data_IF_190037016233
#
_entry.id   IF_190037016233
#
_cell.length_a   1.000
_cell.length_b   1.000
_cell.length_c   1.000
_cell.angle_alpha   90.00
_cell.angle_beta   90.00
_cell.angle_gamma   90.00
#
_symmetry.space_group_name_H-M   'P 1'
#
loop_
_entity.id
_entity.type
_entity.pdbx_description
1 polymer ?
#
# COMPACT_ATOMS: atom_id res chain seq x y z
N UNK A 1 -12.45 -42.18 -5.30
CA UNK A 1 -12.49 -41.40 -4.96
C UNK A 1 -12.11 -40.69 -4.54
N UNK A 2 -11.69 -40.23 -4.59
CA UNK A 2 -12.17 -39.63 -3.82
C UNK A 2 -12.47 -38.79 -3.10
N UNK A 3 -12.40 -38.73 -2.42
CA UNK A 3 -12.26 -38.24 -2.17
C UNK A 3 -12.26 -37.18 -1.44
N UNK A 4 -12.43 -36.87 -2.07
CA UNK A 4 -12.43 -35.96 -1.64
C UNK A 4 -13.41 -35.30 -0.71
N UNK A 5 -13.23 -35.81 -0.77
CA UNK A 5 -13.46 -35.47 0.68
C UNK A 5 -14.78 -34.97 0.93
N UNK A 6 -14.62 -34.41 1.87
CA UNK A 6 -15.62 -33.34 2.52
C UNK A 6 -15.12 -31.89 2.37
N UNK A 7 -13.86 -31.63 1.78
CA UNK A 7 -13.83 -30.56 1.80
C UNK A 7 -13.73 -29.63 2.98
N UNK A 8 -13.73 -30.20 4.13
CA UNK A 8 -13.35 -29.21 5.08
C UNK A 8 -12.07 -29.21 5.74
N UNK A 9 -11.26 -27.98 5.76
CA UNK A 9 -9.62 -27.73 6.10
C UNK A 9 -9.97 -28.49 8.01
N UNK A 10 -8.55 -28.73 8.04
CA UNK A 10 -8.64 -28.88 9.25
C UNK A 10 -8.05 -27.95 9.98
N UNK A 11 -7.92 -27.57 11.42
CA UNK A 11 -7.56 -26.41 12.62
C UNK A 11 -6.04 -25.81 11.87
N UNK A 12 -5.23 -26.62 11.44
CA UNK A 12 -4.00 -26.08 10.75
C UNK A 12 -3.91 -25.42 9.72
N UNK A 13 -5.05 -26.48 8.52
CA UNK A 13 -4.82 -25.20 7.79
C UNK A 13 -5.74 -24.28 7.81
N UNK A 14 -6.82 -24.08 9.01
CA UNK A 14 -7.52 -22.72 8.69
C UNK A 14 -6.54 -21.98 9.45
N UNK A 15 -5.99 -22.26 10.78
CA UNK A 15 -4.53 -21.48 11.00
C UNK A 15 -3.77 -20.36 10.03
N UNK A 16 -3.31 -21.56 9.33
CA UNK A 16 -2.34 -21.16 8.60
C UNK A 16 -3.30 -20.13 7.36
N UNK A 17 -4.33 -20.29 7.21
CA UNK A 17 -5.30 -19.61 5.81
C UNK A 17 -5.72 -18.24 6.62
N UNK A 18 -5.89 -17.86 8.00
CA UNK A 18 -5.91 -17.06 8.59
C UNK A 18 -4.44 -15.75 8.53
N UNK A 19 -3.57 -16.72 9.04
CA UNK A 19 -1.98 -16.11 9.01
C UNK A 19 -1.90 -15.36 7.52
N UNK A 20 -2.31 -16.56 6.35
CA UNK A 20 -1.78 -15.81 5.32
C UNK A 20 -2.84 -14.57 4.71
N UNK A 21 -4.18 -14.63 4.97
CA UNK A 21 -4.94 -13.58 4.93
C UNK A 21 -4.44 -12.26 5.09
N UNK A 22 -5.03 -11.81 4.12
CA UNK A 22 -4.42 -10.13 4.31
C UNK A 22 -5.56 -9.37 4.68
N UNK A 23 -4.84 -8.49 5.87
CA UNK A 23 -5.81 -8.00 6.75
C UNK A 23 -5.53 -6.20 6.56
N UNK A 24 -6.60 -5.62 6.20
CA UNK A 24 -6.92 -4.43 5.22
C UNK A 24 -6.60 -3.02 6.72
N UNK A 25 -6.01 -2.50 6.40
CA UNK A 25 -5.74 -1.37 7.48
C UNK A 25 -6.24 -0.06 7.01
N UNK A 26 -5.94 0.55 5.52
CA UNK A 26 -6.64 1.57 5.34
C UNK A 26 -6.89 1.47 3.73
N UNK A 27 -8.34 2.06 3.36
CA UNK A 27 -7.98 1.91 2.03
C UNK A 27 -8.38 3.21 1.09
N UNK A 28 -7.69 3.78 -0.39
CA UNK A 28 -7.47 4.87 -0.47
C UNK A 28 -8.81 4.84 -1.50
N UNK A 29 -10.05 5.05 -1.04
CA UNK A 29 -11.42 5.57 -1.95
C UNK A 29 -10.93 6.79 -2.75
N UNK A 30 -10.73 8.04 -2.48
CA UNK A 30 -10.37 8.90 -3.17
C UNK A 30 -9.66 8.42 -4.37
N UNK A 31 -8.84 7.89 -4.16
CA UNK A 31 -7.61 7.74 -5.28
C UNK A 31 -8.22 6.62 -6.47
N UNK A 32 -8.86 5.55 -5.58
CA UNK A 32 -9.70 4.78 -6.96
C UNK A 32 -10.77 5.64 -7.65
N UNK A 33 -11.32 6.47 -6.84
CA UNK A 33 -12.36 8.05 -7.81
C UNK A 33 -11.60 8.49 -8.55
N UNK A 34 -10.82 9.04 -8.43
CA UNK A 34 -9.92 10.37 -8.99
C UNK A 34 -9.09 9.46 -10.35
N UNK A 35 -8.16 8.37 -10.23
CA UNK A 35 -7.62 7.73 -11.49
C UNK A 35 -7.86 6.57 -11.75
N UNK A 36 -7.51 6.74 -12.88
CA UNK A 36 -8.15 5.23 -13.45
C UNK A 36 -6.52 4.31 -13.18
N UNK A 37 -6.93 3.19 -12.86
CA UNK A 37 -6.10 1.97 -12.23
C UNK A 37 -5.58 0.94 -13.46
N UNK A 38 -3.97 1.72 -13.56
CA UNK A 38 -3.90 0.52 -14.94
C UNK A 38 -2.81 -0.86 -14.27
N UNK A 39 -2.34 -0.50 -13.81
CA UNK A 39 -1.32 -1.81 -12.75
C UNK A 39 -1.09 -1.86 -11.71
N UNK A 40 -0.58 -2.64 -10.79
CA UNK A 40 -0.66 -2.97 -9.04
C UNK A 40 0.31 -3.73 -8.84
N UNK A 41 1.38 -2.99 -7.60
CA UNK A 41 1.93 -3.89 -6.93
C UNK A 41 1.90 -3.98 -5.94
N UNK A 42 2.29 -4.86 -4.93
CA UNK A 42 3.02 -4.92 -3.50
C UNK A 42 4.15 -4.34 -3.40
N UNK A 43 4.20 -3.60 -2.16
CA UNK A 43 5.45 -3.05 -1.75
C UNK A 43 5.56 -3.19 -0.62
N UNK A 44 6.69 -3.58 -0.15
CA UNK A 44 6.81 -4.04 1.66
C UNK A 44 7.08 -2.34 2.11
N UNK A 45 6.94 -2.19 3.21
CA UNK A 45 7.52 -0.79 4.48
C UNK A 45 8.73 -1.48 5.09
N UNK A 46 9.21 0.36 5.16
CA UNK A 46 10.18 0.21 6.47
C UNK A 46 9.57 1.41 7.22
N UNK A 47 9.12 0.75 8.48
CA UNK A 47 8.38 0.83 9.52
C UNK A 47 9.38 0.98 10.62
N UNK A 48 9.10 2.11 11.34
CA UNK A 48 9.82 1.97 13.06
C UNK A 48 8.60 0.99 13.90
N UNK A 49 9.20 0.94 15.37
CA UNK A 49 7.88 0.00 16.17
C UNK A 49 7.04 0.53 16.24
N UNK A 50 7.12 2.08 16.36
CA UNK A 50 5.80 2.67 16.83
C UNK A 50 4.59 2.52 15.38
N UNK A 51 5.08 2.59 14.63
CA UNK A 51 4.35 2.73 13.94
C UNK A 51 3.74 1.75 13.54
N UNK A 52 3.90 0.68 13.33
CA UNK A 52 3.49 -0.97 13.53
C UNK A 52 2.83 -0.95 14.64
N UNK A 53 2.76 -0.29 15.97
CA UNK A 53 1.41 -0.57 16.99
C UNK A 53 0.99 -0.08 16.42
N UNK A 54 0.48 1.20 15.73
CA UNK A 54 -0.75 1.92 15.37
C UNK A 54 -1.25 1.38 14.06
N UNK A 55 -0.71 0.74 13.07
CA UNK A 55 -0.82 0.51 12.53
C UNK A 55 -2.28 -1.08 13.00
N UNK A 56 -1.12 -2.12 13.83
CA UNK A 56 -1.99 -2.71 14.40
C UNK A 56 -3.80 -2.24 15.26
N UNK A 57 -3.45 -1.50 15.52
CA UNK A 57 -4.81 -0.93 15.84
C UNK A 57 -5.54 -0.61 14.88
N UNK A 58 -5.16 -0.84 13.49
CA UNK A 58 -5.95 -0.13 12.87
C UNK A 58 -5.90 1.53 12.00
N UNK A 59 -5.31 2.12 12.42
CA UNK A 59 -5.00 3.55 12.40
C UNK A 59 -4.14 4.02 11.42
N UNK A 60 -4.12 4.61 10.40
CA UNK A 60 -3.96 5.24 9.40
C UNK A 60 -4.49 5.63 8.34
N UNK A 61 -4.07 6.76 7.31
CA UNK A 61 -5.00 7.25 5.93
C UNK A 61 -3.99 7.20 4.93
N UNK A 62 -4.65 7.28 3.95
CA UNK A 62 -3.39 7.43 2.47
C UNK A 62 -4.27 8.40 1.89
N UNK A 63 -5.11 9.04 2.50
CA UNK A 63 -5.89 10.43 1.64
C UNK A 63 -5.41 11.27 0.64
N UNK A 64 -4.08 11.21 1.24
CA UNK A 64 -3.68 12.24 0.74
C UNK A 64 -2.00 11.93 0.34
N UNK A 65 -1.60 10.39 -0.02
CA UNK A 65 -0.73 9.78 0.19
C UNK A 65 -0.39 9.57 -1.16
N UNK A 66 0.78 10.04 -1.78
CA UNK A 66 1.63 9.66 -3.00
C UNK A 66 2.89 8.47 -2.92
N UNK A 67 3.11 8.59 -4.08
CA UNK A 67 5.09 7.40 -3.97
C UNK A 67 5.18 8.14 -5.14
N UNK A 68 6.88 8.44 -5.00
CA UNK A 68 7.75 8.83 -5.59
C UNK A 68 8.70 8.01 -5.75
N UNK A 69 9.30 7.81 -7.33
CA UNK A 69 10.96 7.05 -7.44
C UNK A 69 11.86 8.10 -7.35
N UNK A 70 12.88 8.27 -6.70
CA UNK A 70 13.77 9.34 -6.81
C UNK A 70 14.83 8.87 -7.67
N UNK A 71 16.04 10.09 -7.81
CA UNK A 71 16.79 9.28 -9.14
C UNK A 71 18.11 8.39 -8.79
N UNK A 72 17.49 8.09 -7.06
CA UNK A 72 18.67 6.75 -6.95
C UNK A 72 17.89 5.42 -6.95
N UNK A 73 16.63 5.36 -8.14
CA UNK A 73 15.43 4.20 -7.73
C UNK A 73 15.31 3.85 -6.85
N UNK A 74 14.98 4.47 -5.62
CA UNK A 74 14.44 3.92 -4.50
C UNK A 74 12.94 4.38 -4.62
N UNK A 75 11.69 4.07 -3.81
CA UNK A 75 10.48 3.83 -4.24
C UNK A 75 9.81 4.61 -2.36
N UNK A 76 9.67 5.72 -2.77
CA UNK A 76 9.17 6.43 -0.91
C UNK A 76 7.71 6.66 -0.93
N UNK A 77 6.87 6.29 -0.42
CA UNK A 77 5.55 6.74 0.50
C UNK A 77 5.45 8.28 1.12
N UNK A 78 4.72 9.26 0.36
CA UNK A 78 4.38 10.19 0.91
C UNK A 78 3.13 10.56 0.80
N UNK A 79 3.30 10.99 2.31
CA UNK A 79 1.83 11.72 2.74
C UNK A 79 0.92 10.67 2.92
N UNK A 80 1.63 9.84 3.52
CA UNK A 80 0.70 9.15 4.51
C UNK A 80 0.22 9.22 5.90
N UNK A 81 -0.35 8.84 6.86
CA UNK A 81 -0.46 9.65 8.31
C UNK A 81 -0.80 8.72 8.77
N UNK A 82 -0.01 8.09 9.47
CA UNK A 82 0.63 6.94 10.45
C UNK A 82 0.06 7.64 11.86
N UNK A 83 -1.39 7.78 12.69
CA UNK A 83 -0.66 8.54 13.88
C UNK A 83 -0.22 7.97 14.84
N UNK A 84 0.46 9.35 15.78
CA UNK A 84 1.45 9.09 17.18
C UNK A 84 0.85 7.65 17.51
N UNK A 85 1.33 6.63 18.18
CA UNK A 85 0.86 5.56 18.85
C UNK A 85 1.01 6.17 20.40
N UNK A 86 -0.75 6.00 20.97
CA UNK A 86 -0.66 7.45 22.16
C UNK A 86 0.42 6.44 23.22
N UNK A 87 0.33 5.48 23.79
CA UNK A 87 1.35 4.91 24.58
C UNK A 87 3.11 5.02 24.74
N UNK A 88 2.80 5.35 23.49
CA UNK A 88 4.65 5.73 22.94
C UNK A 88 5.28 6.93 23.79
N UNK A 89 6.12 7.03 23.96
CA UNK A 89 7.18 7.96 24.55
C UNK A 89 7.71 8.65 23.82
N UNK A 90 8.99 9.61 24.05
CA UNK A 90 9.71 10.65 22.98
C UNK A 90 10.02 9.67 21.75
N UNK A 91 10.08 8.40 21.80
CA UNK A 91 10.87 7.46 20.65
C UNK A 91 9.61 7.57 19.70
N UNK A 92 8.31 8.13 19.62
CA UNK A 92 7.48 8.31 18.67
C UNK A 92 7.67 8.75 17.42
N UNK A 93 7.30 8.15 16.67
CA UNK A 93 7.70 8.70 14.88
C UNK A 93 6.90 9.69 14.44
N UNK A 94 7.29 10.66 13.97
CA UNK A 94 6.41 11.81 13.06
C UNK A 94 5.22 10.82 11.87
N UNK A 95 4.14 11.48 12.23
CA UNK A 95 3.10 10.86 12.01
C UNK A 95 2.97 10.89 10.14
N UNK A 96 3.52 11.76 9.60
CA UNK A 96 3.51 11.81 8.09
C UNK A 96 5.05 12.03 7.18
N UNK A 97 6.11 11.25 8.10
CA UNK A 97 7.19 11.25 7.25
C UNK A 97 7.09 10.57 6.06
N UNK A 98 7.88 10.24 5.51
CA UNK A 98 7.96 9.37 3.86
C UNK A 98 8.29 8.39 4.55
N UNK A 99 7.92 7.50 4.13
CA UNK A 99 8.13 5.95 4.04
C UNK A 99 8.82 5.21 2.95
N UNK A 100 10.18 4.54 3.23
CA UNK A 100 10.89 3.79 2.15
C UNK A 100 10.08 2.50 1.67
N UNK A 101 9.67 2.31 0.86
CA UNK A 101 8.80 1.40 -0.14
C UNK A 101 10.02 0.19 -0.68
N UNK A 102 9.73 -1.15 -0.37
CA UNK A 102 10.45 -2.36 -0.62
C UNK A 102 9.91 -2.78 -1.81
N UNK A 103 10.39 -2.92 -3.06
CA UNK A 103 9.71 -3.57 -4.49
C UNK A 103 11.48 -3.47 -5.45
N UNK A 104 11.09 -4.92 -5.72
CA UNK A 104 11.88 -5.42 -6.89
C UNK A 104 12.55 -4.14 -8.14
N UNK A 105 13.90 -4.55 -7.90
CA UNK A 105 14.85 -3.28 -9.25
C UNK A 105 13.59 -3.65 -10.55
N UNK A 106 13.31 -5.08 -10.52
CA UNK A 106 12.45 -5.02 -11.99
C UNK A 106 11.43 -4.10 -12.00
N UNK A 107 10.64 -4.35 -10.94
CA UNK A 107 9.03 -3.44 -10.62
C UNK A 107 9.70 -1.65 -10.65
N UNK A 108 10.35 -1.17 -10.26
CA UNK A 108 11.07 -0.19 -10.08
C UNK A 108 11.20 0.45 -11.61
N UNK A 109 11.63 -0.23 -12.14
CA UNK A 109 12.46 -0.06 -13.53
C UNK A 109 11.04 0.51 -14.52
N UNK A 110 10.30 -0.63 -14.54
CA UNK A 110 8.69 -0.57 -15.24
C UNK A 110 8.08 0.75 -14.57
N UNK A 111 7.75 0.58 -13.53
CA UNK A 111 7.50 1.90 -13.03
C UNK A 111 8.16 3.25 -13.31
N UNK A 112 9.19 3.34 -13.43
CA UNK A 112 9.73 4.84 -13.94
C UNK A 112 9.74 4.96 -15.41
N UNK A 113 9.97 4.01 -16.05
CA UNK A 113 10.06 3.97 -17.57
C UNK A 113 8.31 4.64 -17.89
N UNK A 114 7.72 4.09 -17.11
CA UNK A 114 5.93 4.33 -17.63
C UNK A 114 5.60 5.47 -17.17
N UNK A 115 6.40 6.07 -16.17
CA UNK A 115 5.88 7.58 -15.30
C UNK A 115 6.94 8.86 -16.17
N UNK A 116 7.81 8.58 -16.42
CA UNK A 116 8.53 9.26 -17.68
C UNK A 116 8.28 9.21 -19.12
N UNK A 117 7.62 8.27 -19.09
CA UNK A 117 7.03 8.08 -20.74
C UNK A 117 5.83 8.52 -20.97
N UNK A 118 5.01 7.97 -20.30
CA UNK A 118 3.57 8.63 -20.48
C UNK A 118 3.15 9.17 -19.69
N UNK A 119 3.34 9.96 -18.45
CA UNK A 119 3.56 11.17 -17.73
C UNK A 119 2.20 10.41 -16.67
N UNK A 120 2.31 8.86 -16.28
CA UNK A 120 1.35 8.50 -15.56
C UNK A 120 1.91 8.77 -13.80
N UNK A 121 1.15 8.66 -12.74
CA UNK A 121 1.66 9.11 -11.41
C UNK A 121 1.61 7.32 -10.50
N UNK A 122 1.83 7.51 -9.85
CA UNK A 122 2.10 6.29 -8.58
C UNK A 122 1.40 6.65 -7.56
N UNK A 123 0.18 5.81 -7.34
CA UNK A 123 -1.01 5.98 -5.99
C UNK A 123 -0.67 4.58 -4.68
N UNK A 124 -0.86 5.11 -4.12
CA UNK A 124 -1.32 3.78 -2.80
C UNK A 124 -2.51 3.71 -2.62
N UNK A 125 -3.36 2.70 -2.75
CA UNK A 125 -4.40 1.76 -2.97
C UNK A 125 -5.30 1.20 -1.68
N UNK A 126 -3.85 0.50 -1.02
CA UNK A 126 -4.36 -0.04 0.14
C UNK A 126 -3.53 -0.59 1.13
N UNK A 127 -3.58 -0.24 2.44
CA UNK A 127 -2.51 -0.55 3.34
C UNK A 127 -2.86 -2.02 4.07
N UNK A 128 -2.44 -2.68 3.94
CA UNK A 128 -2.63 -3.93 4.93
C UNK A 128 -1.39 -4.97 5.32
N UNK A 129 -1.97 -5.77 6.57
CA UNK A 129 -0.95 -6.77 6.64
C UNK A 129 -0.87 -8.01 5.90
N UNK A 130 0.16 -8.62 5.73
CA UNK A 130 0.20 -10.21 5.02
C UNK A 130 1.20 -10.93 5.93
N UNK A 131 0.93 -11.92 6.49
CA UNK A 131 1.98 -12.62 7.53
C UNK A 131 2.75 -11.57 8.20
N UNK A 132 1.94 -10.96 8.99
CA UNK A 132 2.90 -10.14 9.89
C UNK A 132 3.47 -9.06 9.15
N UNK A 133 3.84 -9.02 7.94
CA UNK A 133 4.52 -7.57 7.44
C UNK A 133 3.09 -6.66 7.11
N UNK A 134 3.71 -5.55 7.06
CA UNK A 134 2.61 -4.08 6.33
C UNK A 134 3.27 -4.34 5.24
N UNK A 135 2.02 -4.08 4.71
CA UNK A 135 2.14 -4.09 2.71
C UNK A 135 1.55 -3.15 2.13
N UNK A 136 1.72 -2.36 1.55
CA UNK A 136 0.88 -1.25 0.64
C UNK A 136 1.22 -1.62 -0.77
N UNK A 137 -0.34 -1.57 -1.08
CA UNK A 137 -0.45 -2.04 -2.84
C UNK A 137 -0.85 -0.56 -3.37
N UNK A 138 0.49 -0.47 -4.33
CA UNK A 138 0.39 1.01 -5.30
C UNK A 138 -0.27 0.58 -6.50
N UNK A 139 -0.50 1.76 -7.17
CA UNK A 139 -0.86 1.77 -8.72
C UNK A 139 -0.32 2.47 -9.37
N UNK A 140 -0.08 2.07 -10.33
CA UNK A 140 0.07 3.20 -11.71
C UNK A 140 -0.89 3.59 -12.32
N UNK A 141 -1.35 4.52 -12.40
CA UNK A 141 -2.61 5.18 -12.23
C UNK A 141 -2.47 6.36 -13.73
N UNK A 142 -3.21 7.02 -13.87
CA UNK A 142 -3.57 8.45 -14.68
C UNK A 142 -5.02 8.33 -14.00
N UNK A 143 -4.79 10.47 -14.14
CA UNK A 143 -5.80 10.97 -14.09
C UNK A 143 -7.09 10.56 -14.82
N UNK A 144 -8.37 11.15 -14.31
CA UNK A 144 -9.40 11.10 -15.01
C UNK A 144 -9.94 12.21 -15.83
N UNK A 145 -9.89 12.40 -16.67
CA UNK A 145 -10.24 13.47 -17.41
C UNK A 145 -11.28 14.39 -17.47
N UNK A 146 -12.01 14.67 -16.48
CA UNK A 146 -13.25 15.06 -15.77
C UNK A 146 -12.92 16.71 -16.68
N UNK A 147 -11.92 17.51 -16.28
CA UNK A 147 -11.46 18.56 -16.36
C UNK A 147 -11.72 19.00 -18.42
N UNK A 148 -11.88 17.43 -19.20
CA UNK A 148 -12.17 17.53 -20.72
C UNK A 148 -14.02 18.35 -20.66
N UNK A 149 -14.43 17.43 -19.69
CA UNK A 149 -15.84 17.64 -20.12
C UNK A 149 -16.72 19.51 -19.78
N UNK A 150 -15.34 19.92 -19.11
CA UNK A 150 -15.74 21.27 -18.41
C UNK A 150 -15.18 22.39 -19.98
N UNK A 151 -14.34 21.77 -20.77
CA UNK A 151 -13.74 22.31 -21.84
C UNK A 151 -15.00 22.43 -23.34
N UNK A 152 -15.86 21.74 -23.38
CA UNK A 152 -16.67 21.67 -24.49
C UNK A 152 -17.90 23.20 -24.25
#
# INVERSE_FOLDING_TARGET
MAKKKDGKPTAAQKAKAQADAKQVIARNKKARHEYSILDTYEAGMSLTGTEVKALRLGRASLVDAWVEIDRYGEAWLHGANIPVYAMGTWTNHAPTRKRKLLLHKQEIGKLMQKVQSKGLTIVPLELYFLRGRAKVEIALAEGKQEWDKRET
#
